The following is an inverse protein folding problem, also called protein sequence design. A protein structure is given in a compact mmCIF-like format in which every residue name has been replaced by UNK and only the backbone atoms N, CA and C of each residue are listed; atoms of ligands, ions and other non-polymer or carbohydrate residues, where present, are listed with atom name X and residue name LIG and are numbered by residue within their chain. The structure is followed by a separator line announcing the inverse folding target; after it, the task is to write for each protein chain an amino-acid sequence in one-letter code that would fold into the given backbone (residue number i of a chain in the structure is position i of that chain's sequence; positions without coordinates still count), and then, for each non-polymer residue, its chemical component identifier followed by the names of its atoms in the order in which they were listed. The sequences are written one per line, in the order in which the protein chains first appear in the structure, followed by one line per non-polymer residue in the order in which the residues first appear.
data_IF_893570065173
#
_entry.id   IF_893570065173
#
_cell.length_a   1.000
_cell.length_b   1.000
_cell.length_c   1.000
_cell.angle_alpha   90.00
_cell.angle_beta   90.00
_cell.angle_gamma   90.00
#
_symmetry.space_group_name_H-M   'P 1'
#
loop_
_entity.id
_entity.type
_entity.pdbx_description
1 polymer ?
#
# COMPACT_ATOMS: atom_id res chain seq x y z
N UNK A 1 14.94 -2.66 -34.58
CA UNK A 1 14.40 -1.46 -33.36
C UNK A 1 13.37 -1.84 -33.23
N UNK A 2 13.67 -2.71 -31.61
CA UNK A 2 12.06 -2.69 -31.01
C UNK A 2 11.17 -1.55 -30.43
N UNK A 3 9.65 -1.61 -31.22
CA UNK A 3 9.21 -0.59 -30.24
C UNK A 3 9.02 -1.51 -29.09
N UNK A 4 9.62 0.18 -28.31
CA UNK A 4 9.13 0.26 -26.87
C UNK A 4 7.67 0.37 -26.69
N UNK A 5 7.09 -0.89 -25.74
CA UNK A 5 5.93 -0.93 -25.74
C UNK A 5 5.59 0.09 -25.03
N UNK A 6 4.65 1.14 -25.10
CA UNK A 6 3.92 2.22 -24.61
C UNK A 6 3.04 1.23 -23.94
N UNK A 7 3.62 0.90 -22.28
CA UNK A 7 2.54 0.38 -21.30
C UNK A 7 1.92 1.16 -21.11
N UNK A 8 0.68 1.24 -21.47
CA UNK A 8 -0.56 2.08 -21.03
C UNK A 8 -0.51 2.43 -19.29
N UNK A 9 -0.18 3.29 -18.75
CA UNK A 9 -0.53 3.44 -17.27
C UNK A 9 -1.93 2.98 -16.97
N UNK A 10 -1.85 2.24 -16.37
CA UNK A 10 -3.68 1.82 -15.66
C UNK A 10 -4.44 3.20 -15.54
N UNK A 11 -6.13 2.89 -16.04
CA UNK A 11 -6.73 3.80 -15.76
C UNK A 11 -6.96 3.63 -14.08
N UNK A 12 -7.37 4.71 -13.35
CA UNK A 12 -7.62 5.27 -12.03
C UNK A 12 -8.33 4.37 -11.59
N UNK A 13 -9.62 3.97 -11.75
CA UNK A 13 -10.24 2.42 -11.69
C UNK A 13 -9.65 1.46 -10.77
N UNK A 14 -8.31 1.14 -11.79
CA UNK A 14 -7.77 -0.24 -11.47
C UNK A 14 -6.68 -0.09 -10.29
N UNK A 15 -6.24 1.21 -10.15
CA UNK A 15 -5.56 1.26 -8.73
C UNK A 15 -6.35 0.78 -7.56
N UNK A 16 -5.58 0.31 -6.39
CA UNK A 16 -5.55 0.69 -5.23
C UNK A 16 -6.63 1.62 -4.39
N UNK A 17 -7.81 1.43 -3.89
CA UNK A 17 -8.25 2.62 -3.33
C UNK A 17 -8.27 2.11 -1.38
N UNK A 18 -7.86 3.30 -0.17
CA UNK A 18 -7.44 3.18 0.83
C UNK A 18 -8.76 3.95 1.78
N UNK A 19 -9.31 3.05 2.29
CA UNK A 19 -10.14 4.14 3.08
C UNK A 19 -9.81 4.28 4.61
N UNK A 20 -9.17 3.84 5.34
CA UNK A 20 -8.66 4.32 6.50
C UNK A 20 -9.29 3.25 7.90
N UNK A 21 -10.30 2.27 7.06
CA UNK A 21 -12.06 1.88 8.14
C UNK A 21 -11.61 0.69 8.75
N UNK A 22 -10.56 -0.19 7.74
CA UNK A 22 -10.62 -1.70 7.95
C UNK A 22 -9.22 -1.89 8.19
N UNK A 23 -9.23 -3.31 8.88
CA UNK A 23 -8.10 -3.75 9.45
C UNK A 23 -6.84 -4.43 8.24
N UNK A 24 -5.87 -4.14 7.97
CA UNK A 24 -4.82 -4.18 6.98
C UNK A 24 -5.02 -4.06 5.56
N UNK A 25 -6.18 -3.00 5.51
CA UNK A 25 -6.12 -1.87 4.17
C UNK A 25 -4.67 -1.39 3.41
N UNK A 26 -4.23 -0.56 4.85
CA UNK A 26 -3.07 -0.37 4.48
C UNK A 26 -1.99 -0.74 3.67
N UNK A 27 -1.36 -1.71 3.85
CA UNK A 27 -0.72 -2.62 3.17
C UNK A 27 -0.65 -2.93 2.36
N UNK A 28 -1.90 -3.84 2.19
CA UNK A 28 -2.75 -4.07 0.64
C UNK A 28 -2.22 -3.00 -0.33
N UNK A 29 -3.19 -1.62 -0.16
CA UNK A 29 -2.83 -0.25 -1.17
C UNK A 29 -1.45 -0.25 -1.24
N UNK A 30 -0.68 -0.12 -0.17
CA UNK A 30 1.25 0.19 -0.75
C UNK A 30 1.71 -0.62 -1.34
N UNK A 31 1.24 -2.07 -1.28
CA UNK A 31 2.15 -3.10 -2.62
C UNK A 31 1.06 -2.95 -3.57
N UNK A 32 0.05 -2.84 -3.96
CA UNK A 32 -0.61 -2.48 -5.42
C UNK A 32 -0.37 -1.59 -5.63
N UNK A 33 0.44 -0.24 -4.77
CA UNK A 33 0.83 0.94 -5.45
C UNK A 33 2.28 0.70 -5.81
N UNK A 34 3.15 -0.18 -5.26
CA UNK A 34 4.60 -0.56 -5.32
C UNK A 34 4.56 -0.85 -6.93
N UNK A 35 3.31 -2.03 -6.91
CA UNK A 35 3.55 -3.34 -8.43
C UNK A 35 2.99 -2.47 -9.34
N UNK A 36 2.68 -1.47 -9.37
CA UNK A 36 1.73 -0.39 -10.34
C UNK A 36 3.42 0.58 -10.88
N UNK A 37 3.31 1.28 -9.92
CA UNK A 37 4.88 1.75 -9.77
C UNK A 37 6.06 0.96 -10.50
N UNK A 38 6.11 0.23 -10.30
CA UNK A 38 7.11 -0.91 -10.80
C UNK A 38 7.05 -1.34 -12.08
N UNK A 39 5.79 -1.69 -12.41
CA UNK A 39 5.27 -2.09 -13.70
C UNK A 39 5.15 -0.94 -14.82
N UNK A 40 5.10 0.00 -14.44
CA UNK A 40 4.87 1.33 -15.43
C UNK A 40 6.19 2.08 -15.30
N UNK A 41 6.71 1.55 -14.38
CA UNK A 41 7.81 2.73 -14.21
C UNK A 41 7.94 4.45 -14.10
N UNK A 42 6.52 4.74 -12.84
CA UNK A 42 6.03 5.59 -12.80
C UNK A 42 6.53 6.82 -12.36
N UNK A 43 6.52 7.61 -12.24
CA UNK A 43 7.28 9.01 -11.43
C UNK A 43 6.35 8.78 -10.35
N UNK A 44 7.28 9.68 -9.06
CA UNK A 44 6.25 9.94 -7.67
C UNK A 44 5.11 10.71 -8.11
N UNK A 45 5.79 11.82 -8.82
CA UNK A 45 4.43 12.66 -9.02
C UNK A 45 3.32 12.54 -9.52
N UNK A 46 3.34 11.12 -10.02
CA UNK A 46 2.13 10.64 -11.20
C UNK A 46 0.93 9.42 -10.04
N UNK A 47 1.69 9.32 -9.31
CA UNK A 47 1.15 8.06 -7.67
C UNK A 47 0.82 9.67 -7.09
N UNK A 48 1.13 10.12 -6.67
CA UNK A 48 1.04 11.31 -5.44
C UNK A 48 -0.14 11.85 -5.82
N UNK A 49 -0.20 12.53 -7.18
CA UNK A 49 -1.63 13.55 -7.63
C UNK A 49 -2.41 12.61 -7.79
N UNK A 50 -2.91 11.49 -7.55
CA UNK A 50 -3.98 10.16 -7.83
C UNK A 50 -4.34 10.44 -6.40
N UNK A 51 -3.62 10.26 -5.61
CA UNK A 51 -4.17 10.06 -4.04
C UNK A 51 -5.30 10.60 -3.69
N UNK A 52 -5.42 11.88 -4.26
CA UNK A 52 -6.64 12.64 -3.61
C UNK A 52 -8.17 11.78 -4.32
N UNK A 53 -8.02 10.98 -5.56
CA UNK A 53 -9.24 9.73 -5.63
C UNK A 53 -8.90 8.24 -5.14
N UNK A 54 -7.31 7.79 -4.52
CA UNK A 54 -6.96 6.81 -3.94
C UNK A 54 -7.63 6.75 -2.56
N UNK A 55 -7.32 7.56 -1.85
CA UNK A 55 -7.90 7.95 -0.65
C UNK A 55 -9.27 8.29 -0.64
N UNK A 56 -10.03 7.87 0.14
CA UNK A 56 -11.85 7.70 0.38
C UNK A 56 -11.72 7.33 2.58
N UNK A 57 -12.84 8.49 2.52
CA UNK A 57 -13.44 8.28 4.18
C UNK A 57 -12.28 9.06 5.00
N UNK A 58 -11.78 8.00 5.88
CA UNK A 58 -10.90 8.76 6.85
C UNK A 58 -9.56 9.06 6.43
N UNK A 59 -9.32 7.96 5.58
CA UNK A 59 -7.72 8.42 5.00
C UNK A 59 -7.55 9.30 4.17
N UNK A 60 -8.90 10.38 3.71
CA UNK A 60 -8.84 11.12 2.42
C UNK A 60 -8.96 12.37 3.85
N UNK A 61 -9.45 12.35 4.98
CA UNK A 61 -9.39 13.63 5.66
C UNK A 61 -7.94 13.67 6.27
N UNK A 62 -7.55 12.69 6.70
CA UNK A 62 -5.87 12.64 7.42
C UNK A 62 -5.23 12.95 5.47
N UNK A 63 -5.11 12.40 4.35
CA UNK A 63 -4.58 12.68 3.33
C UNK A 63 -4.22 14.46 2.97
N UNK A 64 -5.43 15.28 3.38
CA UNK A 64 -5.77 16.35 3.14
C UNK A 64 -4.65 17.51 3.83
N UNK A 65 -5.14 17.11 5.37
CA UNK A 65 -4.52 17.80 6.16
C UNK A 65 -3.40 17.50 6.38
N UNK A 66 -2.08 16.38 5.76
CA UNK A 66 -0.97 16.12 5.76
C UNK A 66 -0.36 16.83 4.47
N UNK A 67 -1.19 16.35 3.56
CA UNK A 67 -0.62 17.62 2.00
C UNK A 67 -0.47 19.10 2.13
N UNK A 68 -1.51 19.12 3.11
CA UNK A 68 -1.48 20.67 3.50
C UNK A 68 -0.47 21.55 4.21
N UNK A 69 0.03 20.66 4.93
CA UNK A 69 1.40 20.65 5.75
C UNK A 69 2.83 20.41 5.50
N UNK A 70 2.72 19.70 4.71
CA UNK A 70 4.07 18.97 4.25
C UNK A 70 4.09 19.21 2.60
N UNK A 71 3.43 19.69 1.69
CA UNK A 71 3.52 19.94 0.36
C UNK A 71 3.43 18.10 -0.43
N UNK A 72 3.98 18.82 -1.85
CA UNK A 72 4.18 17.51 -2.68
C UNK A 72 5.50 16.74 -1.77
N UNK A 73 5.40 15.29 -1.39
CA UNK A 73 6.35 14.39 -1.28
C UNK A 73 6.60 13.47 -1.84
N UNK A 74 7.91 12.39 -1.64
CA UNK A 74 8.06 11.32 -2.56
C UNK A 74 6.98 9.99 -2.16
N UNK A 75 6.89 9.00 -2.58
CA UNK A 75 6.07 7.89 -2.11
C UNK A 75 6.72 7.37 -1.71
N UNK A 76 7.45 7.41 -1.08
CA UNK A 76 8.83 6.39 0.00
C UNK A 76 8.08 7.51 1.63
N UNK A 77 8.14 8.69 1.21
CA UNK A 77 7.67 9.64 2.18
C UNK A 77 6.36 9.34 2.95
N UNK A 78 5.07 9.13 1.59
CA UNK A 78 4.20 8.74 1.93
C UNK A 78 3.67 7.81 2.79
N UNK A 79 4.50 6.73 2.17
CA UNK A 79 4.98 5.05 3.08
C UNK A 79 4.48 5.05 3.94
N UNK A 80 5.99 5.76 4.53
CA UNK A 80 6.55 5.84 6.08
C UNK A 80 5.01 6.71 7.06
N UNK A 81 4.04 7.98 6.51
CA UNK A 81 3.57 8.42 6.70
C UNK A 81 1.74 7.30 7.06
N UNK A 82 1.91 6.70 5.61
CA UNK A 82 0.69 5.15 6.07
C UNK A 82 0.94 4.29 7.13
N UNK A 83 2.30 3.94 7.19
CA UNK A 83 2.14 2.73 8.35
C UNK A 83 2.69 3.25 9.32
N UNK A 84 3.27 5.03 9.74
CA UNK A 84 2.86 4.99 11.23
C UNK A 84 1.68 5.65 11.29
N UNK A 85 0.49 5.90 10.67
CA UNK A 85 -0.60 6.52 10.85
C UNK A 85 -1.69 4.81 11.27
N UNK A 86 -1.42 3.58 10.49
CA UNK A 86 -2.22 2.75 10.53
C UNK A 86 -1.38 1.36 11.23
N UNK A 87 -0.34 1.10 10.81
CA UNK A 87 0.87 0.20 11.88
C UNK A 87 0.68 0.66 12.99
N UNK A 88 0.08 0.27 14.17
CA UNK A 88 -0.79 0.65 15.21
C UNK A 88 0.38 -0.71 16.35
N UNK A 89 0.55 -0.72 17.53
CA UNK A 89 0.97 -1.51 17.86
C UNK A 89 0.36 -2.89 17.95
N UNK A 90 -1.21 -2.62 17.71
CA UNK A 90 -1.98 -3.88 18.17
C UNK A 90 -1.70 -4.89 16.30
N UNK A 91 -1.36 -3.64 15.27
CA UNK A 91 -1.50 -4.94 14.00
C UNK A 91 -0.08 -5.11 14.20
N UNK A 92 1.32 -4.21 14.98
CA UNK A 92 2.47 -5.30 14.84
C UNK A 92 2.52 -6.29 15.71
N UNK A 93 1.82 -6.54 16.80
CA UNK A 93 1.76 -7.82 17.85
C UNK A 93 0.68 -8.64 16.69
N UNK A 94 -0.69 -8.86 15.81
CA UNK A 94 -0.96 -9.41 15.15
C UNK A 94 -0.18 -10.14 13.81
N UNK A 95 0.83 -9.03 13.22
CA UNK A 95 1.36 -9.75 12.31
C UNK A 95 2.56 -10.51 12.88
N UNK A 96 3.12 -9.70 14.08
CA UNK A 96 4.12 -10.58 14.67
C UNK A 96 3.83 -12.10 15.39
N UNK A 97 2.75 -12.21 15.76
CA UNK A 97 1.73 -13.45 16.07
C UNK A 97 1.39 -14.58 15.02
N UNK A 98 0.73 -13.72 13.56
CA UNK A 98 0.79 -14.34 12.76
C UNK A 98 1.96 -14.77 11.98
N UNK A 99 3.38 -14.52 12.03
CA UNK A 99 4.59 -14.73 11.28
C UNK A 99 5.10 -15.97 12.32
N UNK A 100 4.70 -15.92 14.12
CA UNK A 100 5.48 -17.14 14.98
C UNK A 100 4.28 -18.21 14.29
N UNK A 101 2.98 -17.61 14.42
CA UNK A 101 2.21 -19.34 14.00
C UNK A 101 2.75 -20.12 12.97
N UNK A 102 2.83 -18.96 11.87
CA UNK A 102 3.23 -19.84 10.25
C UNK A 102 4.72 -20.49 10.43
N UNK A 103 5.39 -20.27 11.60
CA UNK A 103 6.62 -21.21 11.71
C UNK A 103 6.25 -23.11 10.93
N UNK A 104 6.93 -23.47 10.59
CA UNK A 104 6.56 -24.71 9.98
C UNK A 104 6.72 -25.64 11.46
N UNK A 105 5.84 -26.32 11.44
CA UNK A 105 5.66 -27.48 12.56
C UNK A 105 5.60 -28.53 12.13
N UNK A 106 6.57 -29.62 12.06
CA UNK A 106 6.50 -31.07 11.32
C UNK A 106 5.69 -31.83 12.15
N UNK A 107 4.83 -31.79 13.63
CA UNK A 107 3.97 -32.52 14.18
C UNK A 107 2.78 -32.16 13.60
N UNK A 108 2.27 -31.14 13.00
CA UNK A 108 1.22 -30.48 12.35
C UNK A 108 0.99 -30.77 11.05
N UNK A 109 1.81 -30.26 10.25
CA UNK A 109 2.01 -30.24 9.23
C UNK A 109 2.89 -31.63 8.56
N UNK A 110 2.21 -33.27 9.13
CA UNK A 110 2.30 -34.29 8.56
C UNK A 110 1.29 -34.19 7.70
N UNK A 111 2.23 -34.36 6.37
CA UNK A 111 1.86 -34.64 5.05
C UNK A 111 0.89 -36.53 5.95
N UNK A 112 -0.86 -36.00 4.95
CA UNK A 112 -1.46 -37.34 5.31
C UNK A 112 -0.79 -38.19 4.02
N UNK A 113 -1.22 -39.41 4.79
CA UNK A 113 -0.40 -40.57 4.29
C UNK A 113 -1.37 -41.21 2.94
#
# INVERSE_FOLDING_TARGET
MGQALLKEVPKLKEWPRFSGEGEYDHMEFIRGIDMIKEDFELLDRLVTSRFNTLFTKSAHRWYIKLRQAHGNQSWTWWKAQIINKWANDSWRFKVETAFESAKFNADKDKALP
#
